data_IF_144094438647
#
_entry.id   IF_144094438647
#
_cell.length_a   1.000
_cell.length_b   1.000
_cell.length_c   1.000
_cell.angle_alpha   90.00
_cell.angle_beta   90.00
_cell.angle_gamma   90.00
#
_symmetry.space_group_name_H-M   'P 1'
#
loop_
_entity.id
_entity.type
_entity.pdbx_description
1 polymer ?
#
# COMPACT_ATOMS: atom_id res chain seq x y z
N UNK A 1 9.81 20.09 -0.04
CA UNK A 1 8.88 19.49 -0.15
C UNK A 1 9.30 17.71 0.17
N UNK A 2 8.99 17.53 1.35
CA UNK A 2 9.55 16.00 1.92
C UNK A 2 8.75 14.96 1.31
N UNK A 3 9.18 13.78 0.58
CA UNK A 3 8.02 13.42 -0.32
C UNK A 3 7.53 12.15 0.94
N UNK A 4 5.98 11.76 0.58
CA UNK A 4 5.44 10.92 1.23
C UNK A 4 5.00 9.47 0.64
N UNK A 5 5.48 8.36 1.87
CA UNK A 5 6.22 6.78 0.78
C UNK A 5 4.20 6.93 1.29
N UNK A 6 3.79 5.72 -0.20
CA UNK A 6 2.56 5.23 -0.43
C UNK A 6 2.86 3.67 -0.31
N UNK A 7 1.78 2.97 0.10
CA UNK A 7 1.95 1.27 -0.04
C UNK A 7 1.85 0.64 -1.52
N UNK A 8 1.76 1.62 -2.58
CA UNK A 8 1.87 1.08 -3.77
C UNK A 8 3.08 2.27 -4.47
N UNK A 9 3.61 1.72 -5.10
CA UNK A 9 4.46 3.00 -5.81
C UNK A 9 3.87 4.06 -6.52
N UNK A 10 4.59 5.40 -7.28
CA UNK A 10 3.60 5.79 -7.68
C UNK A 10 3.69 5.68 -9.61
N UNK A 11 4.76 4.32 -9.73
CA UNK A 11 4.65 3.65 -10.69
C UNK A 11 3.63 2.74 -10.76
N UNK A 12 3.35 2.21 -9.83
CA UNK A 12 2.57 1.28 -10.24
C UNK A 12 1.18 1.74 -10.49
N UNK A 13 0.73 3.07 -9.85
CA UNK A 13 -0.28 3.37 -9.50
C UNK A 13 -0.41 4.32 -11.41
N UNK A 14 0.58 4.75 -11.43
CA UNK A 14 0.42 5.28 -12.88
C UNK A 14 0.45 3.90 -14.36
N UNK A 15 1.01 3.00 -14.57
CA UNK A 15 0.33 1.54 -15.11
C UNK A 15 -0.78 0.99 -14.88
N UNK A 16 -1.46 1.44 -13.44
CA UNK A 16 -3.10 0.89 -13.14
C UNK A 16 -3.62 2.01 -14.17
N UNK A 17 -4.00 3.44 -13.71
CA UNK A 17 -4.40 4.10 -14.08
C UNK A 17 -4.26 4.42 -15.85
N UNK A 18 -3.23 3.61 -16.15
CA UNK A 18 -2.96 4.13 -17.94
C UNK A 18 -3.79 2.78 -18.47
N UNK A 19 -3.97 1.58 -18.15
CA UNK A 19 -4.18 0.50 -18.32
C UNK A 19 -5.88 0.83 -18.33
N UNK A 20 -6.57 1.60 -17.32
CA UNK A 20 -7.73 1.78 -16.95
C UNK A 20 -8.02 2.69 -18.32
N UNK A 21 -7.11 3.89 -19.02
CA UNK A 21 -7.73 4.68 -19.44
C UNK A 21 -8.12 4.30 -20.98
N UNK A 22 -6.84 3.05 -21.32
CA UNK A 22 -6.83 2.35 -22.39
C UNK A 22 -8.07 1.75 -22.74
N UNK A 23 -8.30 0.84 -21.50
CA UNK A 23 -9.79 0.06 -21.98
C UNK A 23 -10.97 1.05 -21.81
N UNK A 24 -10.84 2.36 -21.01
CA UNK A 24 -12.06 2.87 -21.27
C UNK A 24 -12.19 2.88 -22.81
N UNK A 25 -10.97 3.72 -22.74
CA UNK A 25 -11.34 4.14 -24.39
C UNK A 25 -12.14 3.20 -25.72
N UNK A 26 -11.05 1.99 -25.59
CA UNK A 26 -11.82 1.01 -26.41
C UNK A 26 -12.72 0.56 -26.40
N UNK A 27 -13.39 0.86 -25.00
CA UNK A 27 -15.28 -0.14 -24.91
C UNK A 27 -16.03 1.08 -25.17
N UNK A 28 -15.34 2.32 -24.82
CA UNK A 28 -16.13 4.04 -25.04
C UNK A 28 -16.48 3.90 -26.70
N UNK A 29 -15.30 3.70 -27.36
CA UNK A 29 -15.40 3.47 -28.64
C UNK A 29 -16.75 2.56 -29.35
N UNK A 30 -16.15 1.07 -28.81
CA UNK A 30 -16.95 0.59 -29.40
C UNK A 30 -18.63 -0.18 -28.80
N UNK A 31 -18.63 1.33 -27.94
CA UNK A 31 -20.56 1.58 -27.15
C UNK A 31 -20.98 3.00 -28.60
N UNK A 32 -19.86 3.34 -29.11
CA UNK A 32 -20.27 4.75 -29.72
C UNK A 32 -20.05 4.71 -31.12
N UNK A 33 -19.61 3.07 -31.45
CA UNK A 33 -19.74 2.51 -32.92
C UNK A 33 -21.04 1.48 -33.21
N UNK A 34 -21.18 0.43 -32.07
CA UNK A 34 -21.68 -0.55 -32.21
C UNK A 34 -23.32 -0.50 -32.20
N UNK A 35 -23.62 0.56 -31.79
CA UNK A 35 -25.27 0.49 -32.13
C UNK A 35 -26.26 -0.10 -31.28
N UNK A 36 -26.03 -1.10 -30.49
CA UNK A 36 -26.63 -2.26 -29.92
C UNK A 36 -26.47 -2.30 -28.40
N UNK A 37 -27.05 -2.08 -27.73
CA UNK A 37 -26.83 -2.00 -26.06
C UNK A 37 -26.75 -2.34 -24.96
N UNK A 38 -26.51 -3.88 -24.59
CA UNK A 38 -26.07 -4.33 -23.24
C UNK A 38 -25.05 -3.80 -22.90
N UNK A 39 -24.02 -4.27 -23.33
CA UNK A 39 -23.00 -5.45 -23.39
C UNK A 39 -22.07 -4.51 -23.15
N UNK A 40 -21.25 -2.90 -24.04
CA UNK A 40 -20.71 -2.79 -24.07
C UNK A 40 -20.49 -1.62 -23.19
N UNK A 41 -21.68 -1.40 -23.23
CA UNK A 41 -21.91 0.30 -22.18
C UNK A 41 -22.10 -0.39 -20.95
N UNK A 42 -22.58 -1.87 -20.47
CA UNK A 42 -22.55 -2.40 -18.98
C UNK A 42 -20.57 -2.48 -18.67
N UNK A 43 -19.74 -3.07 -19.25
CA UNK A 43 -19.01 -3.01 -19.47
C UNK A 43 -18.17 -1.70 -18.96
N UNK A 44 -18.49 -0.85 -20.09
CA UNK A 44 -18.21 0.56 -19.89
C UNK A 44 -18.11 1.16 -18.60
N UNK A 45 -19.70 0.93 -17.88
CA UNK A 45 -19.97 1.71 -17.03
C UNK A 45 -19.39 1.05 -15.76
N UNK A 46 -19.03 -0.68 -15.67
CA UNK A 46 -18.29 -1.11 -14.70
C UNK A 46 -16.97 -1.00 -14.73
N UNK A 47 -16.29 -0.56 -15.96
CA UNK A 47 -14.90 -0.24 -15.80
C UNK A 47 -14.96 1.00 -15.07
N UNK A 48 -15.73 1.90 -15.36
CA UNK A 48 -15.78 3.27 -14.98
C UNK A 48 -15.83 3.20 -13.09
N UNK A 49 -17.18 2.49 -12.47
CA UNK A 49 -16.72 2.41 -11.14
C UNK A 49 -15.63 1.41 -10.36
N UNK A 50 -15.23 0.59 -11.13
CA UNK A 50 -13.98 0.11 -10.86
C UNK A 50 -12.56 1.49 -10.99
N UNK A 51 -12.70 2.14 -11.31
CA UNK A 51 -11.66 3.07 -11.79
C UNK A 51 -11.76 4.05 -10.60
N UNK A 52 -12.93 4.38 -10.24
CA UNK A 52 -12.91 5.48 -9.15
C UNK A 52 -12.91 4.97 -7.98
N UNK A 53 -13.30 3.61 -7.94
CA UNK A 53 -12.70 2.52 -6.52
C UNK A 53 -11.71 2.72 -6.02
N UNK A 54 -10.65 2.36 -7.70
CA UNK A 54 -8.94 2.40 -7.42
C UNK A 54 -8.88 3.84 -7.15
N UNK A 55 -9.42 5.34 -7.32
CA UNK A 55 -8.81 6.30 -7.47
C UNK A 55 -9.63 6.86 -5.64
N UNK A 56 -10.41 6.39 -5.59
CA UNK A 56 -11.09 6.40 -3.97
C UNK A 56 -9.90 5.81 -3.32
N UNK A 57 -9.26 4.85 -3.24
CA UNK A 57 -8.36 3.69 -2.20
C UNK A 57 -6.85 4.66 -2.79
N UNK A 58 -6.54 5.00 -3.62
CA UNK A 58 -5.13 6.00 -4.10
C UNK A 58 -5.33 7.49 -3.44
N UNK A 59 -6.19 7.99 -2.98
CA UNK A 59 -6.88 9.65 -2.55
C UNK A 59 -6.97 9.50 -0.53
N UNK A 60 -6.99 8.49 -0.17
CA UNK A 60 -8.61 8.34 0.80
C UNK A 60 -7.88 7.07 1.95
N UNK A 61 -7.68 5.65 1.37
CA UNK A 61 -7.16 4.59 1.88
C UNK A 61 -5.37 4.51 1.83
N UNK A 62 -5.14 4.66 1.11
CA UNK A 62 -3.76 4.91 0.75
C UNK A 62 -2.77 4.86 2.17
N UNK A 63 -2.51 4.16 2.99
CA UNK A 63 -1.25 4.10 4.03
C UNK A 63 -0.13 5.15 3.58
N UNK A 64 -0.47 6.20 4.32
CA UNK A 64 1.19 7.63 3.65
C UNK A 64 1.71 7.63 5.28
N UNK A 65 3.04 7.36 5.02
CA UNK A 65 4.56 8.35 5.63
C UNK A 65 4.78 9.02 5.04
N UNK A 66 4.89 9.99 6.19
CA UNK A 66 4.70 11.18 6.32
C UNK A 66 6.26 12.27 7.71
N UNK A 67 7.04 13.06 7.49
CA UNK A 67 7.92 13.53 8.66
C UNK A 67 7.07 13.23 9.87
N UNK A 68 5.65 13.63 10.16
CA UNK A 68 5.45 13.61 11.14
C UNK A 68 4.84 12.88 12.29
N UNK A 69 4.07 11.30 10.96
CA UNK A 69 3.87 10.27 11.23
C UNK A 69 3.27 9.09 10.31
N UNK A 70 2.33 8.13 10.54
CA UNK A 70 2.40 7.08 9.74
C UNK A 70 0.47 7.54 9.68
N UNK A 71 -0.10 7.40 8.57
CA UNK A 71 -1.46 7.72 8.37
C UNK A 71 -2.26 6.67 7.79
N UNK A 72 -3.00 6.54 8.25
CA UNK A 72 -3.82 5.40 6.75
C UNK A 72 -5.47 5.44 7.70
N UNK A 73 -6.33 6.44 6.90
CA UNK A 73 -7.51 6.98 6.82
C UNK A 73 -7.61 7.62 8.22
N UNK A 74 -8.51 7.34 9.26
CA UNK A 74 -8.45 8.24 10.45
C UNK A 74 -7.01 7.93 11.52
N UNK A 75 -6.62 7.20 11.34
CA UNK A 75 -5.30 6.02 11.89
C UNK A 75 -4.42 7.40 11.89
N UNK A 76 -3.70 7.55 12.82
CA UNK A 76 -2.58 8.44 13.19
C UNK A 76 -1.52 8.14 14.14
N UNK A 77 -0.50 7.96 13.59
CA UNK A 77 0.75 7.57 14.73
C UNK A 77 1.89 8.45 14.31
N UNK A 78 2.13 9.12 15.35
CA UNK A 78 3.24 10.45 15.37
C UNK A 78 5.00 9.43 15.17
N UNK A 79 5.14 10.36 14.40
CA UNK A 79 6.69 9.65 14.00
C UNK A 79 7.41 8.87 15.36
N UNK A 80 7.50 9.86 16.71
CA UNK A 80 8.63 9.52 17.86
C UNK A 80 7.68 8.33 18.63
N UNK A 81 5.93 7.95 18.45
CA UNK A 81 5.83 6.50 18.81
C UNK A 81 5.90 5.43 17.79
N UNK A 82 6.29 5.55 16.86
CA UNK A 82 6.60 4.61 15.48
C UNK A 82 7.29 3.53 16.08
N UNK A 83 6.70 1.90 17.22
CA UNK A 83 7.51 1.00 16.16
C UNK A 83 6.94 0.32 15.16
N UNK A 84 7.97 -0.44 14.41
CA UNK A 84 8.04 -1.22 13.41
C UNK A 84 8.34 -2.56 13.44
N UNK A 85 7.78 -3.88 12.75
CA UNK A 85 8.16 -5.01 12.50
C UNK A 85 8.01 -4.80 10.98
N UNK A 86 9.15 -5.65 10.46
CA UNK A 86 9.19 -6.23 8.94
C UNK A 86 8.80 -7.78 8.69
N UNK A 87 8.17 -8.22 8.17
CA UNK A 87 7.87 -9.47 7.88
C UNK A 87 7.27 -9.59 6.26
N UNK A 88 7.93 -10.85 5.67
CA UNK A 88 7.57 -10.95 4.24
C UNK A 88 6.20 -12.19 4.93
N UNK A 89 5.07 -12.02 3.99
CA UNK A 89 3.84 -12.25 3.82
C UNK A 89 3.97 -13.47 2.85
N UNK A 90 3.92 -14.94 3.32
CA UNK A 90 4.22 -15.80 2.29
C UNK A 90 2.71 -16.03 0.76
N UNK A 91 1.73 -14.97 1.43
CA UNK A 91 0.27 -15.65 0.55
C UNK A 91 0.57 -14.52 -0.78
N UNK A 92 1.12 -13.36 -0.10
CA UNK A 92 1.09 -12.35 -1.13
C UNK A 92 2.44 -11.99 -1.65
N UNK A 93 3.39 -13.04 -1.23
CA UNK A 93 4.50 -12.83 -1.62
C UNK A 93 5.29 -11.60 -1.94
N UNK A 94 5.24 -10.76 -0.80
CA UNK A 94 5.67 -9.14 -0.61
C UNK A 94 5.99 -9.30 1.12
N UNK A 95 6.97 -7.86 1.05
CA UNK A 95 7.46 -7.72 2.47
C UNK A 95 6.29 -6.75 2.64
N UNK A 96 5.76 -6.93 4.12
CA UNK A 96 4.95 -6.14 4.55
C UNK A 96 5.60 -5.56 5.92
N UNK A 97 5.51 -4.14 6.32
CA UNK A 97 6.00 -3.49 7.46
C UNK A 97 4.58 -3.21 8.50
N UNK A 98 4.23 -3.09 9.51
CA UNK A 98 4.06 -3.46 10.31
C UNK A 98 4.28 -1.84 11.56
N UNK A 99 3.37 -0.71 11.52
CA UNK A 99 3.63 0.03 11.99
C UNK A 99 2.49 0.16 13.30
N UNK A 100 3.25 0.55 14.41
CA UNK A 100 2.43 0.17 15.86
C UNK A 100 3.20 1.34 16.56
N UNK A 101 1.66 2.11 17.41
CA UNK A 101 2.08 3.10 18.12
C UNK A 101 2.72 2.39 19.59
N UNK A 102 3.83 2.52 19.91
CA UNK A 102 4.25 2.42 21.23
C UNK A 102 3.91 2.50 22.49
N UNK A 103 3.27 3.66 22.80
CA UNK A 103 1.87 4.05 23.76
C UNK A 103 0.94 3.17 24.14
N UNK A 104 0.81 2.24 23.26
CA UNK A 104 -0.48 0.98 23.16
C UNK A 104 0.35 -0.29 23.92
N UNK A 105 -0.63 -1.05 24.45
CA UNK A 105 0.33 -2.21 25.13
C UNK A 105 -1.01 -3.11 24.59
N UNK A 106 -0.59 -3.26 23.11
CA UNK A 106 -1.37 -4.72 22.32
C UNK A 106 -0.76 -5.87 22.92
N UNK A 107 -0.14 -5.98 23.55
CA UNK A 107 -0.57 -8.01 24.47
C UNK A 107 -1.51 -7.44 25.53
N UNK A 108 -2.20 -6.79 25.56
CA UNK A 108 -3.71 -6.90 26.29
C UNK A 108 -4.87 -6.88 25.68
N UNK A 109 -4.38 -6.74 23.88
CA UNK A 109 -5.58 -6.76 23.13
C UNK A 109 -5.67 -7.61 22.67
N UNK A 110 -7.32 -8.44 22.27
CA UNK A 110 -7.16 -9.03 21.18
C UNK A 110 -6.96 -8.80 20.02
N UNK A 111 -6.51 -9.96 19.29
CA UNK A 111 -5.90 -9.98 17.83
C UNK A 111 -6.81 -8.82 16.83
N UNK A 112 -7.83 -9.24 16.52
CA UNK A 112 -8.99 -8.10 16.14
C UNK A 112 -8.62 -6.71 16.28
N UNK A 113 -8.12 -6.63 17.34
CA UNK A 113 -8.54 -4.93 17.81
C UNK A 113 -6.66 -4.33 17.47
N UNK A 114 -5.52 -5.65 17.69
CA UNK A 114 -4.47 -5.22 17.44
C UNK A 114 -4.73 -4.70 15.70
N UNK A 115 -4.96 -5.86 14.98
CA UNK A 115 -5.27 -5.22 13.54
C UNK A 115 -5.90 -4.03 12.93
N UNK A 116 -6.84 -3.80 13.69
CA UNK A 116 -7.36 -2.34 13.46
C UNK A 116 -6.71 -1.23 13.73
N UNK A 117 -5.52 -1.60 15.08
CA UNK A 117 -4.83 -0.08 15.65
C UNK A 117 -3.58 -0.35 14.37
N UNK A 118 -3.26 -1.45 14.08
CA UNK A 118 -2.14 -1.10 13.34
C UNK A 118 -2.14 -0.32 12.35
N UNK A 119 -1.21 -0.14 11.67
CA UNK A 119 -0.65 0.11 10.00
C UNK A 119 -0.45 -0.34 9.20
N UNK A 120 -0.50 -0.98 8.16
CA UNK A 120 0.23 -1.75 7.58
C UNK A 120 0.75 -1.18 5.94
N UNK A 121 1.85 -2.08 5.98
CA UNK A 121 2.45 -1.02 4.64
C UNK A 121 3.25 -2.27 3.78
N UNK A 122 2.88 -2.47 2.68
CA UNK A 122 3.79 -3.57 1.50
C UNK A 122 4.95 -2.52 1.06
N UNK A 123 6.29 -2.90 1.24
CA UNK A 123 6.91 -2.37 0.24
C UNK A 123 7.75 -3.32 -0.02
N UNK A 124 8.71 -2.91 -1.16
CA UNK A 124 9.39 -3.65 -2.05
C UNK A 124 10.57 -3.10 -1.89
N UNK A 125 11.60 -3.86 -2.40
CA UNK A 125 13.26 -4.09 -1.93
C UNK A 125 13.35 -2.60 -1.63
N UNK A 126 13.30 -2.00 -3.21
CA UNK A 126 13.57 -0.93 -3.65
C UNK A 126 12.72 0.70 -2.67
N UNK A 127 11.58 0.27 -1.87
CA UNK A 127 11.09 0.83 -0.89
C UNK A 127 11.93 0.82 0.23
N UNK A 128 12.04 -0.05 0.95
CA UNK A 128 12.76 -0.32 2.41
C UNK A 128 13.54 0.74 2.42
N UNK A 129 14.72 0.84 1.87
CA UNK A 129 15.82 2.03 1.90
C UNK A 129 15.15 3.21 2.05
N UNK A 130 14.30 3.90 1.44
CA UNK A 130 13.51 5.32 1.37
C UNK A 130 12.71 5.14 2.65
N UNK A 131 11.92 3.74 3.09
CA UNK A 131 11.15 4.34 4.59
C UNK A 131 12.19 3.97 5.25
N UNK A 132 13.46 3.04 5.65
CA UNK A 132 14.47 3.44 6.36
C UNK A 132 14.83 5.33 6.71
N UNK A 133 15.21 5.54 5.91
CA UNK A 133 15.47 7.06 5.77
C UNK A 133 14.57 7.96 6.31
N UNK A 134 13.15 7.84 6.31
CA UNK A 134 11.95 8.20 7.11
C UNK A 134 11.88 7.88 8.61
N UNK A 135 12.29 6.32 9.00
CA UNK A 135 12.17 5.94 10.20
C UNK A 135 13.57 6.48 10.72
N UNK A 136 14.80 6.47 10.14
CA UNK A 136 16.16 6.93 10.72
C UNK A 136 16.32 5.39 11.25
N UNK A 137 16.35 4.49 10.14
CA UNK A 137 17.25 3.20 10.73
C UNK A 137 17.12 2.54 9.37
N UNK A 138 18.36 1.66 10.10
CA UNK A 138 18.70 0.29 8.97
C UNK A 138 17.81 -0.81 8.72
N UNK A 139 16.52 -0.87 7.83
CA UNK A 139 15.95 -1.58 7.43
C UNK A 139 15.99 -3.17 6.81
N UNK A 140 16.23 -4.37 7.82
CA UNK A 140 16.59 -5.83 7.32
C UNK A 140 15.92 -6.47 7.02
N UNK A 141 15.60 -7.12 6.05
CA UNK A 141 14.91 -8.03 5.57
C UNK A 141 15.10 -9.61 6.67
N UNK A 142 14.17 -9.82 7.14
CA UNK A 142 14.53 -11.19 8.07
C UNK A 142 15.23 -12.44 7.76
N UNK A 143 14.41 -12.42 6.33
CA UNK A 143 15.63 -14.02 5.62
C UNK A 143 16.79 -13.38 5.08
N UNK A 144 17.08 -12.09 4.91
CA UNK A 144 18.60 -11.92 4.71
C UNK A 144 19.47 -11.72 6.20
N UNK A 145 18.58 -11.23 6.99
CA UNK A 145 19.16 -11.30 8.55
C UNK A 145 19.72 -12.69 9.14
N UNK A 146 19.02 -13.71 8.73
CA UNK A 146 18.85 -15.20 8.83
C UNK A 146 20.20 -15.96 8.18
N UNK A 147 20.49 -14.92 6.78
CA UNK A 147 21.67 -15.23 5.82
C UNK A 147 22.80 -14.82 6.44
N UNK A 148 22.74 -13.83 6.75
CA UNK A 148 23.73 -12.99 7.52
C UNK A 148 24.61 -13.67 8.89
N UNK A 149 23.50 -14.05 9.46
CA UNK A 149 23.88 -14.69 10.73
C UNK A 149 24.32 -16.28 10.89
N UNK A 150 23.99 -17.04 9.44
CA UNK A 150 24.41 -18.21 9.51
C UNK A 150 25.59 -18.11 8.52
N UNK A 151 26.43 -17.13 7.89
CA UNK A 151 27.93 -16.68 7.48
C UNK A 151 28.68 -16.58 8.51
N UNK A 152 28.81 -16.28 10.47
CA UNK A 152 29.36 -16.49 11.28
C UNK A 152 29.45 -17.20 12.28
N UNK A 153 28.89 -18.62 11.51
CA UNK A 153 29.44 -19.59 12.36
C UNK A 153 30.13 -20.64 11.73
#
# INVERSE_FOLDING_TARGET
>A
MKRKIFDFTPLTAAVTLLAYTILLSFTGIAFLTNGHPPLPGILFLLLLISLLAVLWYYILMAPTISPDGARHGKKFIKKENIHYDIFYNRRIREIQIELSDKTIRYTQLPETEIQKRCIYVQATRANLRKLGSYLECEMVIPEEAKRKGRKKK
#
